data_IF_314295564995
#
_entry.id   IF_314295564995
#
_cell.length_a   1.000
_cell.length_b   1.000
_cell.length_c   1.000
_cell.angle_alpha   90.00
_cell.angle_beta   90.00
_cell.angle_gamma   90.00
#
_symmetry.space_group_name_H-M   'P 1'
#
loop_
_entity.id
_entity.type
_entity.pdbx_description
1 polymer ?
#
# COMPACT_ATOMS: atom_id res chain seq x y z
N UNK A 1 33.61 -17.74 8.34
CA UNK A 1 33.47 -18.66 8.22
C UNK A 1 32.55 -19.26 6.94
N UNK A 2 31.97 -20.51 6.44
CA UNK A 2 31.51 -20.38 5.56
C UNK A 2 29.88 -19.78 5.35
N UNK A 3 29.32 -19.57 6.93
CA UNK A 3 28.33 -19.28 7.10
C UNK A 3 28.09 -18.09 6.68
N UNK A 4 29.49 -17.24 7.41
CA UNK A 4 29.77 -15.45 7.04
C UNK A 4 29.73 -15.93 5.50
N UNK A 5 30.39 -16.11 4.63
CA UNK A 5 30.45 -16.02 3.58
C UNK A 5 28.84 -16.15 2.74
N UNK A 6 28.54 -17.46 3.16
CA UNK A 6 26.94 -17.22 2.41
C UNK A 6 26.05 -16.08 3.05
N UNK A 7 26.30 -15.67 3.69
CA UNK A 7 25.97 -14.48 4.48
C UNK A 7 26.01 -13.12 3.72
N UNK A 8 26.42 -13.39 2.24
CA UNK A 8 27.08 -11.68 1.91
C UNK A 8 26.42 -10.98 1.59
N UNK A 9 24.61 -11.21 1.88
CA UNK A 9 23.77 -10.46 2.17
C UNK A 9 24.33 -9.11 2.96
N UNK A 10 25.00 -9.81 3.79
CA UNK A 10 25.61 -8.22 5.09
C UNK A 10 26.59 -7.79 4.42
N UNK A 11 27.04 -7.61 3.26
CA UNK A 11 28.10 -6.75 2.28
C UNK A 11 27.56 -6.05 2.32
N UNK A 12 28.42 -4.35 2.34
CA UNK A 12 28.40 -3.31 1.98
C UNK A 12 26.91 -3.01 0.78
N UNK A 13 27.89 -3.90 -0.58
CA UNK A 13 27.55 -3.59 -2.18
C UNK A 13 25.80 -4.37 -2.21
N UNK A 14 25.84 -5.28 -1.33
CA UNK A 14 24.38 -6.16 -0.89
C UNK A 14 23.41 -5.16 -0.27
N UNK A 15 23.65 -4.56 0.25
CA UNK A 15 23.04 -3.43 1.53
C UNK A 15 22.93 -2.35 0.59
N UNK A 16 23.50 -1.66 0.19
CA UNK A 16 23.31 -0.70 -1.11
C UNK A 16 22.33 -0.98 -1.94
N UNK A 17 22.31 -2.10 -2.63
CA UNK A 17 21.41 -2.50 -3.99
C UNK A 17 20.27 -3.06 -3.48
N UNK A 18 19.63 -3.57 -1.74
CA UNK A 18 18.67 -3.43 -1.78
C UNK A 18 18.15 -2.25 -1.36
N UNK A 19 18.39 -1.43 -0.88
CA UNK A 19 18.05 -0.12 -0.30
C UNK A 19 17.95 0.99 -1.20
N UNK A 20 18.54 0.53 -2.67
CA UNK A 20 18.30 1.35 -4.02
C UNK A 20 16.77 0.84 -4.32
N UNK A 21 16.64 -0.65 -4.49
CA UNK A 21 15.07 -1.28 -5.10
C UNK A 21 14.08 -0.71 -3.74
N UNK A 22 14.04 -0.75 -2.92
CA UNK A 22 13.25 -0.44 -2.14
C UNK A 22 13.00 1.11 -2.04
N UNK A 23 13.86 2.02 -2.23
CA UNK A 23 13.90 3.20 -2.60
C UNK A 23 13.27 3.62 -4.05
N UNK A 24 13.34 2.76 -5.01
CA UNK A 24 13.00 2.49 -6.23
C UNK A 24 11.36 2.54 -6.37
N UNK A 25 11.13 1.12 -5.29
CA UNK A 25 9.61 1.09 -5.46
C UNK A 25 8.60 2.05 -4.87
N UNK A 26 9.28 2.70 -3.59
CA UNK A 26 9.10 3.89 -3.09
C UNK A 26 8.80 5.06 -4.25
N UNK A 27 9.60 5.49 -4.74
CA UNK A 27 9.21 6.47 -5.96
C UNK A 27 7.96 5.86 -7.00
N UNK A 28 8.11 4.83 -7.41
CA UNK A 28 7.33 4.56 -8.24
C UNK A 28 5.72 4.42 -7.69
N UNK A 29 5.54 3.82 -6.43
CA UNK A 29 4.50 3.81 -5.77
C UNK A 29 4.10 5.66 -5.72
N UNK A 30 4.80 6.56 -5.18
CA UNK A 30 4.54 7.61 -5.03
C UNK A 30 4.42 8.54 -6.17
N UNK A 31 4.49 8.24 -7.34
CA UNK A 31 5.03 8.68 -8.83
C UNK A 31 3.46 7.94 -9.00
N UNK A 32 3.05 6.83 -9.40
CA UNK A 32 1.62 6.44 -9.75
C UNK A 32 0.43 6.84 -8.57
N UNK A 33 0.88 7.03 -7.23
CA UNK A 33 -0.48 8.11 -6.70
C UNK A 33 -0.73 9.56 -7.13
N UNK A 34 0.53 10.46 -7.55
CA UNK A 34 0.70 11.24 -7.75
C UNK A 34 -0.47 11.10 -9.29
N UNK A 35 -0.10 10.71 -9.93
CA UNK A 35 -0.58 10.23 -11.60
C UNK A 35 -2.04 10.21 -11.57
N UNK A 36 -2.33 9.44 -10.21
CA UNK A 36 -4.01 8.80 -10.00
C UNK A 36 -4.37 10.16 -9.79
N UNK A 37 -3.62 10.85 -8.79
CA UNK A 37 -4.55 12.28 -8.12
C UNK A 37 -4.36 13.32 -9.09
N UNK A 38 -3.38 12.86 -9.73
CA UNK A 38 -4.16 14.57 -11.03
C UNK A 38 -4.95 14.59 -12.22
N UNK A 39 -4.75 13.01 -12.42
CA UNK A 39 -5.99 12.51 -13.22
C UNK A 39 -7.31 12.82 -12.72
N UNK A 40 -7.57 12.52 -11.42
CA UNK A 40 -8.83 12.71 -10.60
C UNK A 40 -9.52 11.73 -10.40
N UNK A 41 -8.66 10.29 -10.01
CA UNK A 41 -8.85 9.31 -10.25
C UNK A 41 -8.90 9.06 -8.53
N UNK A 42 -10.25 8.40 -7.78
CA UNK A 42 -10.05 8.22 -6.04
C UNK A 42 -9.10 7.31 -5.56
N UNK A 43 -8.04 7.74 -4.77
CA UNK A 43 -7.57 6.20 -4.46
C UNK A 43 -7.80 6.27 -2.81
N UNK A 44 -8.26 5.08 -2.63
CA UNK A 44 -7.94 4.87 -0.74
C UNK A 44 -7.45 3.50 -0.27
N UNK A 45 -7.03 3.34 0.79
CA UNK A 45 -6.22 2.17 1.38
C UNK A 45 -7.12 1.35 2.02
N UNK A 46 -6.72 -0.09 1.84
CA UNK A 46 -7.28 -1.15 2.84
C UNK A 46 -6.09 -1.59 3.65
N UNK A 47 -6.66 -1.60 4.92
CA UNK A 47 -5.98 -1.83 6.11
C UNK A 47 -4.79 -1.65 6.41
N UNK A 48 -4.88 -0.90 7.88
CA UNK A 48 -3.96 -0.08 8.76
C UNK A 48 -2.92 -1.16 9.08
N UNK A 49 -2.59 -1.77 8.60
CA UNK A 49 -1.27 -2.60 9.44
C UNK A 49 -0.02 -1.98 9.55
N UNK A 50 0.70 -2.68 10.64
CA UNK A 50 2.06 -1.60 11.00
C UNK A 50 3.06 -1.43 9.74
N UNK A 51 3.07 -2.48 9.20
CA UNK A 51 3.54 -2.69 7.32
C UNK A 51 3.53 -2.12 6.51
N UNK A 52 1.83 -1.37 6.23
CA UNK A 52 1.50 -0.61 5.77
C UNK A 52 1.39 0.99 6.21
N UNK A 53 2.05 0.69 7.82
CA UNK A 53 1.95 2.11 8.06
C UNK A 53 3.51 2.69 7.51
N UNK A 54 4.20 1.76 8.41
CA UNK A 54 5.71 1.58 7.79
C UNK A 54 5.78 2.58 6.25
N UNK A 55 5.34 1.72 5.47
CA UNK A 55 5.29 2.08 3.86
C UNK A 55 5.15 3.62 3.56
N UNK A 56 3.59 3.95 4.20
CA UNK A 56 2.89 5.01 4.04
C UNK A 56 4.01 6.23 4.41
N UNK A 57 4.59 6.36 5.65
CA UNK A 57 5.75 6.94 6.04
C UNK A 57 6.83 7.19 5.46
N UNK A 58 7.31 6.34 4.83
CA UNK A 58 8.51 5.96 4.31
C UNK A 58 8.37 6.27 2.84
N UNK A 59 6.88 6.44 2.20
CA UNK A 59 7.18 6.64 0.87
C UNK A 59 6.18 8.22 0.55
N UNK A 60 6.32 9.00 2.07
CA UNK A 60 5.58 10.47 2.54
C UNK A 60 4.07 10.22 1.14
N UNK A 61 3.44 9.27 1.72
CA UNK A 61 2.09 9.35 1.10
C UNK A 61 0.96 10.12 2.17
N UNK A 62 0.15 11.25 1.35
CA UNK A 62 -0.46 11.96 2.67
C UNK A 62 -2.10 11.89 1.95
N UNK A 63 -3.09 12.09 2.95
CA UNK A 63 -4.19 12.39 3.10
C UNK A 63 -4.71 12.83 1.35
N UNK A 64 -3.89 13.81 0.47
CA UNK A 64 -4.22 14.38 -0.52
C UNK A 64 -4.53 12.90 -1.38
N UNK A 65 -3.48 12.59 -1.36
CA UNK A 65 -3.38 10.90 -2.57
C UNK A 65 -3.84 9.78 -2.42
N UNK A 66 -3.92 9.39 -1.08
CA UNK A 66 -5.04 8.31 -0.49
C UNK A 66 -5.91 8.93 0.90
N UNK A 67 -6.87 8.93 0.21
CA UNK A 67 -7.78 9.79 1.25
C UNK A 67 -8.60 9.27 2.77
N UNK A 68 -8.32 7.97 2.69
CA UNK A 68 -9.05 7.21 3.79
C UNK A 68 -8.36 5.58 3.84
N UNK A 69 -8.19 5.05 5.13
CA UNK A 69 -7.84 3.51 4.91
C UNK A 69 -9.28 3.03 5.98
N UNK A 70 -9.62 1.83 4.91
CA UNK A 70 -10.66 1.01 5.79
C UNK A 70 -9.98 -0.37 6.74
N UNK A 71 -9.92 0.06 7.26
CA UNK A 71 -9.94 -1.45 8.60
C UNK A 71 -10.88 -2.25 9.21
N UNK A 72 -11.00 -3.52 9.52
CA UNK A 72 -11.46 -4.19 9.95
C UNK A 72 -11.84 -4.35 11.39
N UNK A 73 -10.95 -3.47 11.99
CA UNK A 73 -10.85 -3.36 13.62
C UNK A 73 -11.16 -2.26 14.24
N UNK A 74 -12.74 -2.41 14.94
CA UNK A 74 -13.16 -1.36 15.15
C UNK A 74 -12.70 -0.30 16.19
N UNK A 75 -11.23 -0.84 17.28
CA UNK A 75 -10.67 0.21 17.79
C UNK A 75 -9.88 1.46 16.82
N UNK A 76 -9.59 0.94 15.59
CA UNK A 76 -8.82 2.30 14.89
C UNK A 76 -9.52 2.59 14.22
N UNK A 77 -10.94 2.65 14.19
CA UNK A 77 -11.84 3.71 13.30
C UNK A 77 -11.60 5.25 14.49
N UNK A 78 -11.80 6.19 13.68
CA UNK A 78 -11.77 7.32 13.81
C UNK A 78 -10.74 8.11 14.39
N UNK A 79 -9.22 7.03 14.43
CA UNK A 79 -7.88 7.69 14.64
C UNK A 79 -7.11 7.79 12.94
N UNK A 80 -5.76 8.15 13.53
CA UNK A 80 -5.25 8.31 11.90
C UNK A 80 -4.20 7.56 12.03
N UNK A 81 -3.48 7.12 10.89
CA UNK A 81 -2.46 6.80 10.19
C UNK A 81 -1.24 7.50 10.89
N UNK A 82 -0.27 7.03 11.26
CA UNK A 82 1.32 7.81 12.64
C UNK A 82 1.70 8.64 11.32
N UNK A 83 2.29 9.91 11.39
CA UNK A 83 2.65 10.20 10.59
C UNK A 83 2.53 11.19 9.41
N UNK A 84 1.56 10.32 8.70
CA UNK A 84 0.58 10.91 7.24
C UNK A 84 -0.83 11.11 7.50
N UNK A 85 -1.41 11.30 8.59
CA UNK A 85 -2.36 11.82 9.17
C UNK A 85 -3.21 11.30 8.08
N UNK A 86 -3.49 10.05 7.76
CA UNK A 86 -4.49 9.62 6.73
C UNK A 86 -5.63 9.04 8.13
N UNK A 87 -6.84 9.24 7.88
CA UNK A 87 -7.89 8.89 8.46
C UNK A 87 -8.17 7.34 8.48
N UNK A 88 -8.52 6.08 9.34
CA UNK A 88 -9.02 5.19 9.60
C UNK A 88 -10.36 5.02 9.83
N UNK A 89 -11.05 4.39 8.76
CA UNK A 89 -12.48 4.40 8.95
C UNK A 89 -12.67 3.08 8.67
N UNK A 90 -14.29 2.57 8.78
CA UNK A 90 -14.46 0.84 8.60
C UNK A 90 -13.88 0.60 6.82
N UNK A 91 -13.72 -0.64 6.74
CA UNK A 91 -13.34 -1.18 5.41
C UNK A 91 -15.00 -0.78 4.79
N UNK A 92 -16.22 -1.75 5.50
CA UNK A 92 -17.22 -1.07 4.15
C UNK A 92 -17.56 0.27 4.06
N UNK A 93 -17.13 1.20 4.70
CA UNK A 93 -17.25 2.29 4.39
C UNK A 93 -16.36 3.11 3.21
N UNK A 94 -15.25 2.35 3.12
CA UNK A 94 -14.45 2.39 1.72
C UNK A 94 -15.12 1.74 0.58
N UNK A 95 -15.59 0.47 0.71
CA UNK A 95 -16.11 -0.04 -0.46
C UNK A 95 -17.23 0.75 -0.72
N UNK A 96 -18.00 0.94 0.38
CA UNK A 96 -19.61 1.93 -0.34
C UNK A 96 -19.52 3.01 -1.16
N UNK A 97 -18.07 3.50 -0.74
CA UNK A 97 -17.58 4.91 -1.31
C UNK A 97 -17.08 4.17 -3.01
N UNK A 98 -16.85 3.31 -3.14
CA UNK A 98 -16.45 2.87 -4.52
C UNK A 98 -15.06 3.04 -4.76
N UNK A 99 -14.10 3.78 -4.35
CA UNK A 99 -12.70 4.24 -4.78
C UNK A 99 -12.40 3.89 -6.59
N UNK A 100 -11.47 4.39 -7.01
CA UNK A 100 -11.16 4.03 -8.05
C UNK A 100 -9.88 3.28 -7.92
N UNK A 101 -9.40 3.09 -7.14
CA UNK A 101 -8.45 2.98 -6.80
C UNK A 101 -8.29 1.99 -5.37
N UNK A 102 -7.99 0.80 -5.08
CA UNK A 102 -7.85 0.38 -3.51
C UNK A 102 -6.03 0.18 -3.50
N UNK A 103 -5.51 0.93 -2.11
CA UNK A 103 -3.84 0.78 -2.03
C UNK A 103 -4.33 -0.42 -0.98
N UNK A 104 -3.65 -1.54 -0.97
CA UNK A 104 -3.96 -2.64 -0.41
C UNK A 104 -2.32 -2.85 0.35
N UNK A 105 -2.33 -2.29 1.50
CA UNK A 105 -1.22 -1.98 2.69
C UNK A 105 -1.17 -3.51 3.59
N UNK A 106 -1.54 -4.60 3.58
CA UNK A 106 -1.24 -5.64 4.03
C UNK A 106 -0.97 -6.84 2.55
N UNK A 107 0.39 -6.58 1.31
CA UNK A 107 0.17 -6.64 0.47
C UNK A 107 0.55 -8.15 0.34
N UNK A 108 1.01 -8.75 1.51
CA UNK A 108 1.78 -9.92 2.02
C UNK A 108 0.46 -10.95 1.93
N UNK A 109 -0.50 -10.46 1.77
CA UNK A 109 -1.68 -11.16 1.95
C UNK A 109 -2.78 -10.88 0.54
N UNK A 110 -1.76 -10.51 -0.04
CA UNK A 110 -2.68 -10.70 -1.76
C UNK A 110 -3.27 -11.35 -2.19
N UNK A 111 -3.39 -12.65 -2.22
CA UNK A 111 -4.04 -13.95 -2.79
C UNK A 111 -6.03 -13.52 -1.78
N UNK A 112 -5.69 -13.37 -0.93
CA UNK A 112 -6.71 -13.32 -0.05
C UNK A 112 -7.73 -12.18 -0.43
N UNK A 113 -6.87 -11.07 -0.57
CA UNK A 113 -7.59 -9.81 -0.98
C UNK A 113 -8.26 -10.17 -2.54
N UNK A 114 -7.64 -10.65 -3.50
CA UNK A 114 -7.92 -10.78 -4.33
C UNK A 114 -9.33 -11.95 -4.51
N UNK A 115 -9.58 -12.57 -3.83
CA UNK A 115 -10.71 -13.22 -3.42
C UNK A 115 -12.03 -12.15 -2.50
N UNK A 116 -11.40 -11.65 -1.59
CA UNK A 116 -12.48 -11.07 -0.90
C UNK A 116 -13.34 -9.98 -1.56
N UNK A 117 -11.93 -9.32 -2.08
CA UNK A 117 -12.53 -7.95 -3.09
C UNK A 117 -12.75 -8.53 -4.94
N UNK A 118 -13.15 -9.61 -5.10
CA UNK A 118 -13.71 -9.88 -6.43
C UNK A 118 -14.74 -9.07 -6.93
N UNK A 119 -16.09 -8.91 -6.08
CA UNK A 119 -16.74 -7.92 -6.50
C UNK A 119 -16.66 -6.72 -6.62
N UNK A 120 -15.27 -5.78 -5.84
CA UNK A 120 -15.02 -4.52 -6.05
C UNK A 120 -14.14 -4.96 -7.63
N UNK A 121 -13.11 -5.87 -7.87
CA UNK A 121 -12.81 -5.72 -9.15
C UNK A 121 -13.72 -5.93 -10.36
N UNK A 122 -14.96 -6.70 -10.17
CA UNK A 122 -15.96 -7.04 -11.09
C UNK A 122 -16.89 -5.62 -11.33
N UNK A 123 -16.60 -5.06 -10.74
CA UNK A 123 -17.57 -3.66 -10.23
C UNK A 123 -16.44 -2.51 -11.27
N UNK A 124 -15.66 -2.96 -11.53
CA UNK A 124 -14.56 -2.17 -12.05
C UNK A 124 -13.47 -1.52 -11.32
N UNK A 125 -13.45 -1.76 -10.49
CA UNK A 125 -12.50 -1.14 -9.68
C UNK A 125 -10.90 -1.70 -9.38
N UNK A 126 -9.91 -1.63 -9.29
CA UNK A 126 -8.55 -2.02 -9.23
C UNK A 126 -7.76 -1.84 -8.15
N UNK A 127 -7.05 -2.75 -7.80
CA UNK A 127 -5.85 -2.94 -6.48
C UNK A 127 -5.01 -2.37 -6.74
N UNK A 128 -3.77 -2.21 -6.10
CA UNK A 128 -2.50 -1.99 -5.90
C UNK A 128 -1.95 -2.04 -4.84
N UNK A 129 -0.74 -3.11 -5.41
CA UNK A 129 -0.28 -3.98 -4.31
C UNK A 129 1.21 -3.57 -4.55
N UNK A 130 1.76 -2.72 -3.48
CA UNK A 130 3.11 -1.87 -3.54
C UNK A 130 4.07 -2.30 -3.74
N UNK A 131 3.79 -4.05 -2.92
CA UNK A 131 5.58 -4.75 -2.44
C UNK A 131 5.13 -6.15 -3.06
N UNK A 132 5.89 -6.68 -3.20
CA UNK A 132 7.34 -6.61 -3.37
C UNK A 132 7.98 -5.89 -4.78
N UNK A 133 6.31 -6.10 -5.68
CA UNK A 133 6.85 -5.06 -6.54
C UNK A 133 5.82 -4.45 -7.22
N UNK A 134 5.60 -3.10 -7.42
CA UNK A 134 4.23 -2.49 -7.99
C UNK A 134 3.90 -2.98 -9.03
N UNK A 135 2.11 -3.41 -8.37
CA UNK A 135 1.42 -4.41 -9.28
C UNK A 135 -0.06 -3.29 -9.25
N UNK A 136 -0.64 -2.79 -10.26
CA UNK A 136 -2.00 -2.41 -10.68
C UNK A 136 -2.66 -3.74 -11.23
N UNK A 137 -4.02 -4.03 -10.26
CA UNK A 137 -4.57 -4.99 -11.30
C UNK A 137 -5.96 -4.91 -11.11
N UNK A 138 -7.14 -5.24 -12.16
CA UNK A 138 -7.83 -5.19 -12.50
C UNK A 138 -8.80 -5.58 -13.47
N UNK A 139 -9.89 -5.78 -13.84
CA UNK A 139 -10.46 -6.52 -15.24
C UNK A 139 -11.22 -5.42 -16.21
#
# INVERSE_FOLDING_TARGET
>A
LEQEEADRVHAPESWVDFRQRVRSRQRDLRSLLERLHDSGASVMGLGASTKGNVLVQTTPVTPDLVAKVGDVNPYKFGRFLPGSGIPIVSESEVLAEQPDYLLVLPWHFRETFMQSLAPYLAAGGRLIFPLPDLEVVGY
#
